data_IF_885981566686
#
_entry.id   IF_885981566686
#
_cell.length_a   1.000
_cell.length_b   1.000
_cell.length_c   1.000
_cell.angle_alpha   90.00
_cell.angle_beta   90.00
_cell.angle_gamma   90.00
#
_symmetry.space_group_name_H-M   'P 1'
#
loop_
_entity.id
_entity.type
_entity.pdbx_description
1 polymer ?
#
# COMPACT_ATOMS: atom_id res chain seq x y z
N UNK A 1 -6.28 33.02 15.67
CA UNK A 1 -7.63 33.32 15.44
C UNK A 1 -7.64 32.28 14.24
N UNK A 2 -8.24 31.28 14.13
CA UNK A 2 -8.30 30.82 12.90
C UNK A 2 -9.49 31.47 11.74
N UNK A 3 -9.28 31.72 10.72
CA UNK A 3 -10.16 32.65 9.57
C UNK A 3 -11.19 31.70 9.56
N UNK A 4 -12.38 32.91 9.91
CA UNK A 4 -14.10 32.15 9.78
C UNK A 4 -13.97 32.03 8.27
N UNK A 5 -14.31 30.63 7.78
CA UNK A 5 -14.75 30.16 6.73
C UNK A 5 -16.21 30.87 6.46
N UNK A 6 -16.96 31.06 5.36
CA UNK A 6 -17.78 31.67 5.21
C UNK A 6 -17.82 30.93 3.31
N UNK A 7 -18.67 30.01 3.11
CA UNK A 7 -18.89 29.39 1.91
C UNK A 7 -20.92 29.78 1.92
N UNK A 8 -21.15 30.38 0.82
CA UNK A 8 -22.40 30.36 0.01
C UNK A 8 -23.18 29.49 -0.02
N UNK A 9 -24.44 28.79 0.27
CA UNK A 9 -25.38 28.69 0.43
C UNK A 9 -25.78 27.77 -1.00
N UNK A 10 -25.70 26.83 -1.62
CA UNK A 10 -26.70 25.92 -2.60
C UNK A 10 -27.93 25.11 -2.32
N UNK A 11 -29.26 26.06 -2.51
CA UNK A 11 -30.72 25.47 -2.37
C UNK A 11 -31.17 24.63 -0.86
N UNK A 12 -31.92 25.70 -0.16
CA UNK A 12 -33.20 25.37 -0.17
C UNK A 12 -33.08 23.87 1.17
N UNK A 13 -33.88 24.90 2.34
CA UNK A 13 -34.44 24.05 3.14
C UNK A 13 -33.37 23.05 4.38
N UNK A 14 -32.47 22.97 3.99
CA UNK A 14 -31.17 22.60 4.93
C UNK A 14 -31.02 24.18 6.29
N UNK A 15 -31.39 23.34 7.51
CA UNK A 15 -30.90 24.65 8.58
C UNK A 15 -29.25 24.90 8.17
N UNK A 16 -29.23 26.17 8.34
CA UNK A 16 -27.70 26.95 8.11
C UNK A 16 -26.68 25.93 9.14
N UNK A 17 -26.15 25.69 8.82
CA UNK A 17 -25.07 24.73 9.24
C UNK A 17 -23.89 26.00 10.67
N UNK A 18 -24.12 26.53 11.70
CA UNK A 18 -23.18 27.24 12.04
C UNK A 18 -21.63 25.68 12.39
N UNK A 19 -20.85 27.42 11.48
CA UNK A 19 -19.74 26.36 11.41
C UNK A 19 -18.44 27.18 12.61
N UNK A 20 -19.14 28.16 13.47
CA UNK A 20 -18.22 28.34 14.39
C UNK A 20 -18.69 27.09 15.61
N UNK A 21 -19.26 26.56 15.81
CA UNK A 21 -20.02 25.41 16.85
C UNK A 21 -19.36 24.41 16.21
N UNK A 22 -19.38 24.27 14.84
CA UNK A 22 -18.55 22.74 14.32
C UNK A 22 -17.45 23.41 14.22
N UNK A 23 -16.03 23.78 14.46
CA UNK A 23 -15.32 24.01 14.28
C UNK A 23 -14.79 23.86 15.85
N UNK A 24 -15.52 24.24 17.11
CA UNK A 24 -15.32 24.87 18.17
C UNK A 24 -15.46 22.98 18.84
N UNK A 25 -16.19 22.19 18.00
CA UNK A 25 -16.35 20.56 18.47
C UNK A 25 -15.22 19.68 17.48
N UNK A 26 -14.64 20.62 16.32
CA UNK A 26 -13.49 19.94 16.01
C UNK A 26 -12.24 20.07 16.73
N UNK A 27 -12.16 21.08 17.39
CA UNK A 27 -10.98 21.51 18.48
C UNK A 27 -11.27 20.77 19.32
N UNK A 28 -12.14 20.51 19.78
CA UNK A 28 -12.72 19.63 20.90
C UNK A 28 -12.36 18.47 21.18
N UNK A 29 -12.31 17.89 20.12
CA UNK A 29 -12.20 16.09 19.69
C UNK A 29 -10.86 16.00 19.39
N UNK A 30 -9.91 17.31 18.70
CA UNK A 30 -8.70 16.68 18.07
C UNK A 30 -7.95 17.06 19.71
N UNK A 31 -8.26 17.82 20.50
CA UNK A 31 -7.60 18.13 21.81
C UNK A 31 -7.34 16.99 22.84
N UNK A 32 -8.43 16.27 22.67
CA UNK A 32 -8.77 14.81 23.38
C UNK A 32 -7.52 14.04 22.96
N UNK A 33 -6.84 13.74 21.87
CA UNK A 33 -6.14 12.83 21.42
C UNK A 33 -4.60 13.67 20.97
N UNK A 34 -4.20 15.23 21.51
CA UNK A 34 -2.94 15.44 21.58
C UNK A 34 -2.02 15.00 22.50
N UNK A 35 -1.18 14.62 22.16
CA UNK A 35 -0.27 13.92 22.92
C UNK A 35 1.24 14.61 22.92
N UNK A 36 1.95 14.57 24.36
CA UNK A 36 3.28 15.32 24.12
C UNK A 36 4.35 14.20 23.50
N UNK A 37 4.00 12.82 23.47
CA UNK A 37 5.28 11.82 23.14
C UNK A 37 5.30 11.56 21.44
N UNK A 38 3.71 12.42 20.89
CA UNK A 38 4.08 12.38 19.45
C UNK A 38 4.33 10.68 18.62
N UNK A 39 5.32 10.88 17.66
CA UNK A 39 5.23 9.66 17.18
C UNK A 39 5.99 8.39 18.32
N UNK A 40 6.50 8.86 19.10
CA UNK A 40 7.57 7.97 20.15
C UNK A 40 6.21 7.08 20.74
N UNK A 41 4.58 7.48 20.75
CA UNK A 41 3.80 6.62 21.40
C UNK A 41 3.61 5.59 20.87
N UNK A 42 4.38 4.79 19.69
CA UNK A 42 4.47 3.72 19.06
C UNK A 42 5.86 2.65 19.26
N UNK A 43 5.88 1.46 19.14
CA UNK A 43 6.81 0.97 19.34
C UNK A 43 7.10 0.76 17.92
N UNK A 44 8.77 0.40 17.71
CA UNK A 44 9.12 -0.45 16.41
C UNK A 44 9.60 -1.91 16.75
N UNK A 45 8.49 -2.61 16.20
CA UNK A 45 8.25 -4.03 16.15
C UNK A 45 9.38 -4.70 16.37
N UNK A 46 10.83 -4.46 15.67
CA UNK A 46 11.70 -5.17 14.95
C UNK A 46 13.33 -4.93 16.21
N UNK A 47 12.93 -3.90 17.27
CA UNK A 47 13.36 -3.38 18.35
C UNK A 47 13.61 -4.26 19.50
N UNK A 48 11.89 -5.56 19.54
CA UNK A 48 11.94 -6.03 20.72
C UNK A 48 11.35 -7.60 20.73
N UNK A 49 12.09 -8.63 20.98
CA UNK A 49 11.81 -9.87 20.55
C UNK A 49 10.52 -10.14 20.80
N UNK A 50 9.73 -10.14 21.69
CA UNK A 50 8.16 -10.50 21.57
C UNK A 50 7.28 -9.85 20.53
N UNK A 51 7.54 -8.99 20.07
CA UNK A 51 6.87 -8.44 18.62
C UNK A 51 8.00 -8.27 17.70
N UNK A 52 9.02 -8.88 17.41
CA UNK A 52 9.59 -9.29 16.02
C UNK A 52 8.64 -9.77 15.19
N UNK A 53 7.72 -11.16 15.72
CA UNK A 53 6.74 -11.88 14.70
C UNK A 53 6.19 -11.43 14.19
N UNK A 54 5.60 -10.34 14.57
CA UNK A 54 5.07 -8.63 13.82
C UNK A 54 5.43 -8.04 13.19
N UNK A 55 6.86 -7.94 12.26
CA UNK A 55 7.22 -7.49 11.38
C UNK A 55 7.94 -8.59 10.26
N UNK A 56 7.69 -10.10 10.62
CA UNK A 56 8.27 -11.10 10.20
C UNK A 56 7.16 -10.97 9.10
N UNK A 57 7.94 -11.65 6.96
CA UNK A 57 7.52 -12.08 6.12
C UNK A 57 6.68 -13.22 6.71
N UNK A 58 5.02 -13.60 6.44
CA UNK A 58 4.56 -14.74 6.40
C UNK A 58 4.25 -15.35 5.33
N UNK A 59 4.76 -15.01 4.35
CA UNK A 59 4.39 -15.19 2.58
C UNK A 59 5.35 -15.29 1.86
N UNK A 60 6.81 -15.38 2.20
CA UNK A 60 7.92 -15.66 1.64
C UNK A 60 8.30 -17.36 1.86
N UNK A 61 8.56 -17.76 0.35
CA UNK A 61 9.14 -19.26 0.54
C UNK A 61 10.77 -19.35 0.04
N UNK A 62 11.05 -19.41 1.52
CA UNK A 62 12.58 -19.04 1.63
C UNK A 62 13.78 -20.53 0.88
N UNK A 63 13.13 -21.39 0.88
CA UNK A 63 13.41 -22.39 -0.27
C UNK A 63 13.41 -22.09 -1.54
N UNK A 64 12.92 -21.97 -2.20
CA UNK A 64 12.61 -21.37 -3.51
C UNK A 64 13.41 -20.22 -3.60
N UNK A 65 13.99 -19.41 -2.91
CA UNK A 65 14.53 -18.31 -3.43
C UNK A 65 16.03 -18.78 -2.77
N UNK A 66 16.06 -19.44 -2.54
CA UNK A 66 17.97 -19.85 -1.60
C UNK A 66 18.14 -20.90 -3.21
N UNK A 67 17.12 -21.85 -3.92
CA UNK A 67 17.41 -22.43 -4.69
C UNK A 67 17.68 -22.04 -6.24
N UNK A 68 17.27 -20.27 -6.19
CA UNK A 68 17.87 -19.50 -7.30
C UNK A 68 19.05 -19.32 -7.30
N UNK A 69 19.47 -19.20 -8.29
CA UNK A 69 21.13 -17.84 -8.70
C UNK A 69 20.84 -17.09 -8.30
N UNK A 70 21.72 -16.02 -7.65
CA UNK A 70 22.09 -14.62 -7.36
C UNK A 70 21.87 -13.76 -8.04
N UNK A 71 20.75 -12.66 -7.68
CA UNK A 71 20.66 -11.87 -9.09
C UNK A 71 21.67 -10.63 -8.70
N UNK A 72 22.29 -10.76 -7.85
CA UNK A 72 23.32 -10.13 -7.52
C UNK A 72 24.03 -10.63 -6.12
N UNK A 73 25.77 -9.92 -6.61
CA UNK A 73 26.50 -10.62 -5.72
C UNK A 73 27.61 -9.68 -4.67
N UNK A 74 28.51 -10.17 -4.42
CA UNK A 74 29.08 -9.31 -3.28
C UNK A 74 30.30 -8.84 -4.44
N UNK A 75 30.68 -7.42 -4.59
CA UNK A 75 31.50 -6.60 -5.59
C UNK A 75 30.53 -6.20 -6.73
N UNK A 76 29.69 -7.07 -7.01
CA UNK A 76 28.94 -7.06 -8.66
C UNK A 76 28.32 -5.28 -8.61
N UNK A 77 28.15 -5.38 -10.28
CA UNK A 77 28.05 -4.43 -10.96
C UNK A 77 26.69 -4.27 -11.74
N UNK A 78 25.64 -2.81 -11.53
CA UNK A 78 24.66 -3.40 -12.09
C UNK A 78 24.27 -1.48 -12.34
N UNK A 79 23.80 -1.32 -13.56
CA UNK A 79 23.63 0.06 -14.43
C UNK A 79 22.71 1.13 -13.53
N UNK A 80 21.53 0.29 -13.32
CA UNK A 80 19.86 1.22 -12.43
C UNK A 80 20.07 -0.17 -11.41
N UNK A 81 19.77 0.32 -9.86
CA UNK A 81 19.34 -0.27 -8.62
C UNK A 81 18.34 0.37 -8.44
N UNK A 82 16.72 -0.18 -8.78
CA UNK A 82 15.39 0.12 -7.73
C UNK A 82 15.56 -0.09 -6.14
N UNK A 83 15.14 0.77 -5.63
CA UNK A 83 14.97 0.25 -4.20
C UNK A 83 13.81 0.25 -3.85
N UNK A 84 13.00 -0.96 -4.27
CA UNK A 84 11.57 -0.82 -4.18
C UNK A 84 10.99 -1.95 -4.99
N UNK A 85 10.18 -3.24 -5.16
CA UNK A 85 9.82 -4.05 -6.06
C UNK A 85 8.07 -3.64 -5.81
N UNK A 86 7.61 -3.03 -5.60
CA UNK A 86 6.15 -2.42 -5.82
C UNK A 86 5.74 -1.76 -6.93
N UNK A 87 4.46 -1.54 -7.15
CA UNK A 87 3.75 -0.57 -8.16
C UNK A 87 4.84 0.71 -8.57
N UNK A 88 4.98 0.88 -7.81
CA UNK A 88 6.50 2.40 -8.07
C UNK A 88 7.43 2.25 -9.07
N UNK A 89 8.42 0.94 -8.11
CA UNK A 89 9.33 -0.03 -8.86
C UNK A 89 9.41 -0.50 -9.80
N UNK A 90 8.15 -0.91 -9.98
CA UNK A 90 7.95 -1.70 -11.55
C UNK A 90 7.66 -0.50 -12.93
N UNK A 91 6.75 0.47 -11.96
CA UNK A 91 6.80 1.55 -12.91
C UNK A 91 7.77 2.33 -13.34
N UNK A 92 8.86 2.23 -11.98
CA UNK A 92 10.21 2.99 -13.02
C UNK A 92 11.11 2.11 -13.70
N UNK A 93 11.21 0.75 -13.60
CA UNK A 93 11.31 -0.25 -14.56
C UNK A 93 11.06 -0.11 -15.58
N UNK A 94 9.70 -0.01 -15.89
CA UNK A 94 9.48 -0.14 -17.53
C UNK A 94 9.12 1.44 -18.17
N UNK A 95 9.45 1.55 -17.68
CA UNK A 95 9.81 3.39 -18.03
C UNK A 95 11.65 3.35 -18.58
N UNK A 96 12.01 2.70 -17.64
CA UNK A 96 13.96 2.98 -18.11
C UNK A 96 13.64 1.96 -19.52
N UNK A 97 13.12 1.23 -19.33
CA UNK A 97 13.09 -0.20 -20.20
C UNK A 97 12.41 0.59 -21.90
N UNK A 98 10.91 1.24 -21.63
CA UNK A 98 10.51 2.16 -23.09
C UNK A 98 11.33 3.20 -23.51
N UNK A 99 12.55 3.56 -22.38
CA UNK A 99 13.43 4.78 -22.87
C UNK A 99 14.60 4.10 -23.47
N UNK A 100 14.48 2.56 -24.03
CA UNK A 100 15.99 2.00 -24.31
C UNK A 100 16.96 1.26 -23.46
N UNK A 101 16.33 1.04 -22.30
CA UNK A 101 17.34 -0.13 -21.18
C UNK A 101 16.97 -1.07 -21.87
N UNK A 102 18.17 -2.34 -21.77
CA UNK A 102 17.64 -3.67 -21.45
C UNK A 102 17.17 -4.25 -20.25
N UNK A 103 16.33 -4.45 -19.83
CA UNK A 103 16.02 -5.59 -18.77
C UNK A 103 17.00 -6.31 -17.65
N UNK A 104 18.21 -6.92 -18.18
CA UNK A 104 19.32 -7.29 -17.96
C UNK A 104 20.11 -6.11 -16.80
N UNK A 105 20.23 -4.25 -17.18
CA UNK A 105 20.85 -3.67 -16.93
C UNK A 105 20.67 -3.24 -15.46
N UNK A 106 19.27 -3.66 -15.20
CA UNK A 106 18.09 -3.60 -13.68
C UNK A 106 18.30 -4.68 -12.69
N UNK A 107 18.41 -4.09 -11.45
CA UNK A 107 17.81 -4.56 -10.50
C UNK A 107 16.84 -3.93 -9.32
N UNK A 108 15.76 -4.95 -8.92
CA UNK A 108 14.74 -4.40 -8.36
C UNK A 108 15.13 -4.91 -6.48
N UNK A 109 15.32 -4.12 -5.94
CA UNK A 109 16.02 -4.28 -4.15
C UNK A 109 14.73 -3.83 -3.72
N UNK A 110 13.99 -5.40 -2.93
CA UNK A 110 13.23 -4.95 -1.86
C UNK A 110 13.12 -6.40 -0.35
N UNK A 111 12.61 -5.22 0.38
CA UNK A 111 13.07 -6.21 1.73
C UNK A 111 11.99 -7.60 1.38
N UNK A 112 10.79 -7.44 0.77
CA UNK A 112 9.69 -8.29 0.02
C UNK A 112 10.18 -9.89 -0.08
N UNK A 113 9.84 -10.69 -0.15
CA UNK A 113 9.95 -12.13 -0.66
C UNK A 113 9.38 -12.17 -2.08
N UNK A 114 9.07 -11.03 -2.76
CA UNK A 114 8.23 -11.13 -3.99
C UNK A 114 8.29 -9.67 -4.32
N UNK A 115 7.61 -9.38 -5.66
CA UNK A 115 7.04 -8.61 -6.69
C UNK A 115 5.75 -7.89 -5.81
N UNK A 116 5.36 -6.35 -5.75
CA UNK A 116 3.94 -5.89 -5.09
C UNK A 116 4.13 -5.01 -4.17
N UNK A 117 5.07 -5.05 -3.57
CA UNK A 117 5.41 -3.95 -1.86
C UNK A 117 4.24 -3.89 -1.45
N UNK A 118 3.25 -3.14 -1.29
CA UNK A 118 2.34 -2.93 -0.40
C UNK A 118 1.24 -4.25 -1.01
N UNK A 119 0.97 -4.75 -1.68
CA UNK A 119 0.54 -5.54 -1.96
C UNK A 119 1.16 -6.55 -2.23
N UNK A 120 2.23 -7.06 -1.81
CA UNK A 120 2.95 -8.52 -1.37
C UNK A 120 2.53 -8.26 0.08
N UNK A 121 2.73 -7.38 0.73
CA UNK A 121 2.60 -7.22 2.15
C UNK A 121 1.45 -7.63 2.92
N UNK A 122 0.27 -6.73 2.17
CA UNK A 122 -0.80 -6.86 2.67
C UNK A 122 -1.25 -8.30 2.20
N UNK A 123 -2.21 -9.20 2.61
CA UNK A 123 -3.50 -10.44 2.39
C UNK A 123 -3.99 -10.69 3.22
N UNK A 124 -4.49 -9.58 3.87
CA UNK A 124 -5.81 -9.83 5.03
C UNK A 124 -6.99 -9.96 4.37
N UNK A 125 -7.98 -10.33 5.35
CA UNK A 125 -9.53 -10.80 4.32
C UNK A 125 -10.11 -9.49 3.89
N UNK A 126 -10.86 -9.15 2.90
CA UNK A 126 -11.25 -7.96 2.45
C UNK A 126 -11.01 -7.36 2.03
N UNK A 127 -8.89 -7.10 1.61
CA UNK A 127 -8.32 -6.15 1.37
C UNK A 127 -8.52 -5.62 -0.09
N UNK A 128 -8.65 -4.54 -0.36
CA UNK A 128 -8.78 -3.64 -1.67
C UNK A 128 -8.09 -2.68 -1.74
N UNK A 129 -7.91 -1.68 -2.78
CA UNK A 129 -7.56 -0.36 -2.93
C UNK A 129 -8.71 0.55 -2.68
N UNK A 130 -8.50 1.47 -2.16
CA UNK A 130 -9.25 2.63 -2.11
C UNK A 130 -9.74 3.25 -3.47
N UNK A 131 -8.74 3.94 -4.03
CA UNK A 131 -8.82 4.16 -5.86
C UNK A 131 -9.43 3.54 -6.87
N UNK A 132 -10.29 4.14 -7.26
CA UNK A 132 -10.69 2.91 -8.60
C UNK A 132 -9.93 2.83 -9.31
N UNK A 133 -9.97 1.15 -9.70
CA UNK A 133 -8.36 0.01 -10.22
C UNK A 133 -8.31 0.62 -11.38
N UNK A 134 -9.08 1.47 -12.52
CA UNK A 134 -8.72 1.96 -13.53
C UNK A 134 -7.51 2.92 -13.54
N UNK A 135 -7.21 3.61 -12.32
CA UNK A 135 -6.12 4.81 -12.54
C UNK A 135 -5.51 4.62 -11.13
N UNK A 136 -5.84 3.36 -10.50
CA UNK A 136 -4.41 3.14 -9.23
C UNK A 136 -3.80 2.32 -10.07
N UNK A 137 -3.71 1.48 -10.83
CA UNK A 137 -3.43 0.04 -11.23
C UNK A 137 -2.04 1.03 -12.28
N UNK A 138 -1.20 0.82 -12.15
CA UNK A 138 0.00 1.31 -13.35
C UNK A 138 0.08 0.43 -14.28
N UNK A 139 0.22 1.15 -15.83
CA UNK A 139 0.67 0.63 -17.58
C UNK A 139 -0.67 -0.26 -17.17
N UNK A 140 -2.07 0.21 -16.70
CA UNK A 140 -2.88 -0.85 -17.41
C UNK A 140 -3.47 -0.70 -18.63
N UNK A 141 -3.33 0.55 -19.50
CA UNK A 141 -3.17 1.02 -21.09
C UNK A 141 -2.17 0.10 -21.65
N UNK A 142 -0.70 -0.02 -21.18
CA UNK A 142 0.44 -0.86 -21.91
C UNK A 142 0.47 -1.97 -21.67
N UNK A 143 -0.52 -2.52 -20.66
CA UNK A 143 -0.63 -4.03 -20.57
C UNK A 143 -1.55 -4.83 -21.25
N UNK A 144 -2.63 -3.87 -21.43
CA UNK A 144 -3.81 -4.06 -21.96
C UNK A 144 -4.84 -5.32 -20.93
N UNK A 145 -4.94 -5.02 -19.67
CA UNK A 145 -5.33 -5.68 -18.52
C UNK A 145 -6.38 -4.90 -18.19
N UNK A 146 -7.09 -5.62 -17.87
CA UNK A 146 -8.83 -5.37 -17.35
C UNK A 146 -9.39 -5.50 -16.22
N UNK A 147 -8.99 -4.52 -15.56
CA UNK A 147 -9.64 -4.82 -13.56
C UNK A 147 -11.08 -5.43 -13.75
N UNK A 148 -10.69 -6.06 -12.80
CA UNK A 148 -12.31 -7.21 -12.74
C UNK A 148 -13.37 -6.27 -12.03
N UNK A 149 -12.82 -5.57 -11.27
CA UNK A 149 -13.88 -4.81 -10.62
C UNK A 149 -13.44 -3.65 -10.02
N UNK A 150 -14.25 -2.38 -10.34
CA UNK A 150 -14.11 -0.81 -10.00
C UNK A 150 -13.04 -0.34 -8.76
N UNK A 151 -12.52 -1.72 -7.84
CA UNK A 151 -12.21 -1.50 -6.59
C UNK A 151 -11.37 -2.91 -6.80
N UNK A 152 -10.28 -2.49 -7.49
CA UNK A 152 -9.44 -4.35 -6.88
C UNK A 152 -8.96 -4.85 -5.69
N UNK A 153 -9.49 -6.00 -5.58
CA UNK A 153 -8.53 -6.84 -4.41
C UNK A 153 -7.36 -7.37 -4.66
N UNK A 154 -6.72 -7.11 -2.97
CA UNK A 154 -5.17 -6.99 -2.99
C UNK A 154 -4.84 -8.27 -3.77
N UNK A 155 -5.32 -9.72 -4.09
CA UNK A 155 -4.93 -10.84 -4.81
C UNK A 155 -4.95 -10.43 -5.91
N UNK A 156 -5.87 -9.80 -6.86
CA UNK A 156 -5.45 -9.09 -8.02
C UNK A 156 -4.45 -8.10 -8.33
N UNK A 157 -4.38 -7.17 -7.23
CA UNK A 157 -3.24 -6.42 -7.54
C UNK A 157 -1.73 -6.62 -7.19
N UNK A 158 -1.59 -8.02 -6.58
CA UNK A 158 -0.77 -8.89 -6.60
C UNK A 158 0.09 -9.30 -7.49
N UNK A 159 -1.06 -9.98 -8.25
CA UNK A 159 -0.87 -10.89 -9.29
C UNK A 159 -0.53 -10.03 -10.56
N UNK A 160 -1.70 -8.89 -10.61
CA UNK A 160 -0.92 -7.93 -11.70
C UNK A 160 0.41 -7.25 -11.42
N UNK A 161 0.82 -7.21 -10.52
CA UNK A 161 2.40 -6.55 -9.78
C UNK A 161 3.30 -7.97 -10.57
N UNK A 162 2.73 -9.19 -10.82
CA UNK A 162 3.28 -10.42 -11.32
C UNK A 162 3.58 -9.97 -12.90
N UNK A 163 2.08 -9.73 -13.20
CA UNK A 163 1.87 -9.50 -14.72
C UNK A 163 2.73 -8.42 -15.18
N UNK A 164 3.04 -7.59 -14.24
CA UNK A 164 4.16 -6.33 -14.94
C UNK A 164 5.22 -6.82 -14.70
N UNK A 165 5.63 -7.14 -14.15
CA UNK A 165 6.90 -8.28 -13.58
C UNK A 165 7.51 -8.74 -14.84
N UNK A 166 6.62 -10.14 -15.57
CA UNK A 166 6.59 -10.31 -16.60
C UNK A 166 6.57 -10.68 -18.07
N UNK A 167 5.34 -9.10 -18.52
CA UNK A 167 5.39 -8.77 -19.84
C UNK A 167 6.59 -7.78 -19.69
N UNK A 168 7.82 -7.80 -19.01
CA UNK A 168 8.89 -6.60 -18.90
C UNK A 168 10.10 -7.71 -18.88
N UNK A 169 10.05 -8.68 -18.76
CA UNK A 169 11.15 -10.07 -18.53
C UNK A 169 11.88 -8.91 -17.25
N UNK A 170 10.87 -8.71 -16.18
CA UNK A 170 11.55 -7.92 -14.92
C UNK A 170 12.02 -9.52 -13.54
N UNK A 171 11.02 -10.84 -14.33
CA UNK A 171 10.69 -11.78 -13.00
C UNK A 171 11.93 -12.08 -12.56
N UNK A 172 13.14 -12.33 -13.04
CA UNK A 172 14.38 -12.81 -12.68
C UNK A 172 15.21 -11.47 -12.34
N UNK A 173 14.88 -10.17 -12.18
CA UNK A 173 15.56 -8.90 -12.25
C UNK A 173 15.35 -8.40 -10.78
N UNK A 174 14.29 -9.39 -9.81
CA UNK A 174 13.97 -9.23 -8.50
C UNK A 174 15.16 -9.57 -7.13
N UNK A 175 15.82 -8.58 -6.35
CA UNK A 175 16.44 -9.25 -4.96
C UNK A 175 15.85 -8.99 -4.03
N UNK A 176 15.30 -10.00 -3.54
CA UNK A 176 14.41 -10.13 -2.18
C UNK A 176 14.53 -10.79 -1.22
N UNK A 177 14.17 -10.06 -0.05
CA UNK A 177 14.31 -10.63 1.05
C UNK A 177 16.21 -9.74 1.88
N UNK A 178 15.58 -8.39 0.88
CA UNK A 178 17.09 -7.70 1.19
C UNK A 178 17.02 -6.41 1.58
N UNK A 179 17.53 -5.95 2.03
CA UNK A 179 17.50 -4.67 2.95
C UNK A 179 18.70 -3.75 2.42
N UNK A 180 18.34 -2.48 1.84
CA UNK A 180 19.67 -2.12 1.95
C UNK A 180 19.73 -0.97 2.67
N UNK A 181 20.76 -0.80 3.22
CA UNK A 181 21.47 -0.15 5.19
C UNK A 181 21.83 0.89 4.48
N UNK A 182 23.01 0.90 3.42
CA UNK A 182 23.97 2.28 3.09
C UNK A 182 23.85 2.64 2.06
N UNK A 183 23.83 3.87 1.49
CA UNK A 183 24.15 4.14 -0.26
C UNK A 183 24.93 5.30 -0.16
N UNK A 184 26.45 5.01 0.02
CA UNK A 184 27.43 5.94 -0.90
C UNK A 184 28.06 6.28 -1.89
N UNK A 185 28.19 7.44 -2.42
CA UNK A 185 28.91 7.66 -3.47
C UNK A 185 30.22 7.81 -3.68
N UNK A 186 30.60 7.18 -4.41
CA UNK A 186 32.66 7.36 -4.34
C UNK A 186 32.21 8.00 -5.83
N UNK A 187 32.91 9.25 -5.82
CA UNK A 187 33.95 10.27 -6.45
C UNK A 187 34.39 9.67 -7.25
N UNK A 188 35.54 8.97 -7.22
CA UNK A 188 36.84 8.31 -8.17
C UNK A 188 36.15 7.59 -9.00
N UNK A 189 35.03 6.56 -8.80
CA UNK A 189 34.61 5.42 -9.26
C UNK A 189 33.26 5.97 -10.70
N UNK A 190 32.92 7.35 -9.73
CA UNK A 190 31.92 7.87 -10.07
C UNK A 190 30.25 6.66 -10.19
N UNK A 191 30.40 5.95 -9.05
CA UNK A 191 29.21 5.04 -8.53
C UNK A 191 29.13 5.20 -6.94
N UNK A 192 27.66 5.13 -7.28
CA UNK A 192 26.74 4.36 -5.45
C UNK A 192 27.54 3.00 -5.56
N UNK A 193 27.69 3.14 -4.13
CA UNK A 193 28.22 1.75 -3.53
C UNK A 193 27.48 1.82 -2.43
N UNK A 194 26.47 0.57 -2.32
CA UNK A 194 25.08 0.15 -1.84
C UNK A 194 25.34 -1.35 -1.02
N UNK A 195 25.26 -1.06 0.57
CA UNK A 195 25.24 -1.98 1.10
C UNK A 195 24.29 -2.56 1.23
N UNK A 196 24.02 -3.76 1.15
CA UNK A 196 22.72 -4.59 1.19
C UNK A 196 22.94 -5.86 2.17
N UNK A 197 21.86 -6.30 3.06
CA UNK A 197 21.58 -7.35 3.82
C UNK A 197 20.51 -7.99 3.40
N UNK A 198 21.28 -9.35 2.90
CA UNK A 198 20.23 -10.50 2.31
C UNK A 198 19.36 -11.25 3.54
N UNK A 199 18.22 -11.86 3.95
CA UNK A 199 18.12 -12.75 4.58
C UNK A 199 17.72 -14.14 3.63
N UNK A 200 18.03 -15.17 4.59
CA UNK A 200 18.18 -16.52 4.01
C UNK A 200 16.86 -17.40 4.62
N UNK A 201 16.45 -16.77 5.76
CA UNK A 201 14.99 -17.40 6.64
C UNK A 201 15.49 -17.83 7.81
N UNK A 202 15.11 -18.24 8.66
CA UNK A 202 15.23 -17.95 10.30
C UNK A 202 16.33 -18.94 10.95
N UNK A 203 16.55 -20.27 10.09
CA UNK A 203 17.53 -20.82 10.10
C UNK A 203 18.96 -20.81 9.28
N UNK A 204 19.13 -19.50 9.44
CA UNK A 204 20.21 -18.82 7.99
C UNK A 204 20.59 -17.60 8.27
N UNK A 205 22.34 -17.66 8.22
CA UNK A 205 22.60 -16.26 8.58
C UNK A 205 22.39 -15.77 7.18
N UNK A 206 21.98 -14.06 7.64
CA UNK A 206 21.92 -12.90 6.57
C UNK A 206 23.21 -12.98 6.16
N UNK A 207 23.45 -12.91 4.17
CA UNK A 207 24.37 -12.40 3.63
C UNK A 207 24.62 -11.12 3.52
N UNK A 208 25.78 -10.41 3.98
CA UNK A 208 25.71 -9.10 3.58
C UNK A 208 26.81 -8.72 2.12
N UNK A 209 25.98 -8.01 1.26
CA UNK A 209 26.68 -7.69 -0.08
C UNK A 209 26.61 -6.12 -0.32
N UNK A 210 28.21 -6.53 -0.95
CA UNK A 210 28.20 -4.40 -1.27
C UNK A 210 28.40 -4.51 -2.93
N UNK A 211 27.60 -3.95 -3.79
CA UNK A 211 27.36 -3.84 -5.00
C UNK A 211 27.34 -2.10 -5.72
N UNK A 212 27.82 -2.13 -7.11
CA UNK A 212 28.03 -0.92 -7.19
C UNK A 212 27.07 -0.48 -8.52
N UNK A 213 26.17 0.78 -8.56
CA UNK A 213 25.40 0.97 -9.96
C UNK A 213 25.89 2.49 -9.57
N UNK A 214 25.65 3.21 -11.47
CA UNK A 214 25.37 4.38 -12.11
C UNK A 214 24.31 5.34 -11.47
N UNK A 215 23.20 4.18 -11.24
CA UNK A 215 21.75 5.15 -11.01
C UNK A 215 21.40 4.23 -10.04
N UNK A 216 20.79 5.11 -9.10
CA UNK A 216 19.78 5.00 -7.75
C UNK A 216 18.72 4.98 -7.80
N UNK A 217 17.49 4.00 -7.68
CA UNK A 217 16.12 5.18 -7.42
C UNK A 217 15.47 4.56 -6.59
N UNK A 218 14.84 5.46 -5.88
CA UNK A 218 14.17 4.95 -4.56
C UNK A 218 12.72 5.55 -4.52
N UNK A 219 12.20 3.88 -4.89
CA UNK A 219 10.92 3.92 -5.24
C UNK A 219 10.48 3.28 -3.56
N UNK A 220 10.94 3.20 -2.09
CA UNK A 220 10.82 2.28 -0.98
C UNK A 220 9.34 2.74 -0.70
N UNK A 221 8.20 3.56 -0.65
CA UNK A 221 6.53 3.42 -0.76
C UNK A 221 6.73 4.55 1.03
N UNK A 222 5.58 5.11 1.20
CA UNK A 222 5.48 5.51 2.52
C UNK A 222 4.57 5.08 3.52
N UNK A 223 4.03 3.89 3.88
CA UNK A 223 3.51 3.04 4.81
C UNK A 223 4.46 1.35 4.85
N UNK A 224 5.26 1.48 4.99
CA UNK A 224 6.12 0.30 4.84
C UNK A 224 6.48 -0.48 6.18
N UNK A 225 6.25 -0.10 7.29
CA UNK A 225 6.88 -0.35 8.72
C UNK A 225 5.05 -0.78 9.16
N UNK A 226 5.16 -1.32 9.99
CA UNK A 226 3.72 -1.61 11.17
C UNK A 226 4.29 -0.77 12.34
N UNK A 227 3.78 -0.61 13.06
CA UNK A 227 3.68 0.01 14.14
C UNK A 227 2.71 -0.51 15.24
N UNK A 228 3.01 -0.74 16.43
CA UNK A 228 2.10 -0.52 17.75
C UNK A 228 1.97 -0.58 18.72
N UNK A 229 0.81 0.33 19.06
CA UNK A 229 0.92 0.79 20.65
C UNK A 229 1.79 0.32 21.69
N UNK A 230 2.10 0.69 23.14
CA UNK A 230 2.80 0.66 23.98
C UNK A 230 1.40 -0.58 24.56
N UNK A 231 2.12 -0.81 25.52
CA UNK A 231 1.65 -1.92 26.95
C UNK A 231 0.75 -3.11 26.28
N UNK A 232 1.38 -3.59 25.05
CA UNK A 232 0.52 -4.71 24.61
C UNK A 232 1.43 -6.43 25.53
N UNK A 233 2.17 -6.34 26.30
CA UNK A 233 3.19 -7.17 27.52
C UNK A 233 2.42 -7.81 27.80
N UNK A 234 1.10 -7.41 28.71
CA UNK A 234 0.28 -8.00 29.36
C UNK A 234 -0.54 -9.44 28.26
N UNK A 235 -1.13 -8.92 27.20
CA UNK A 235 -1.31 -9.91 26.25
C UNK A 235 -1.51 -11.44 26.16
N UNK A 236 -1.83 -12.40 26.85
CA UNK A 236 -1.15 -14.19 26.59
C UNK A 236 -1.64 -14.58 25.55
N UNK A 237 -2.54 -13.53 24.60
CA UNK A 237 -3.55 -14.31 23.11
C UNK A 237 -2.57 -14.26 22.24
N UNK A 238 -2.93 -15.08 21.37
CA UNK A 238 -2.46 -14.89 19.67
C UNK A 238 -2.50 -13.61 19.49
N UNK A 239 -1.50 -12.61 18.43
CA UNK A 239 -1.73 -11.67 18.53
C UNK A 239 -0.63 -11.83 17.06
N UNK A 240 -1.19 -10.83 16.01
CA UNK A 240 -0.38 -10.60 15.02
C UNK A 240 -1.01 -9.21 14.12
N UNK A 241 0.07 -8.63 13.42
CA UNK A 241 -0.50 -7.30 12.88
C UNK A 241 -1.14 -7.31 11.19
N UNK A 242 -2.36 -6.58 11.13
CA UNK A 242 -2.71 -6.86 9.72
C UNK A 242 -1.92 -6.78 8.29
N UNK A 243 -1.18 -5.94 8.43
CA UNK A 243 -0.04 -5.77 7.35
C UNK A 243 0.73 -7.34 7.31
N UNK A 244 1.00 -8.32 8.27
CA UNK A 244 1.74 -9.55 8.39
C UNK A 244 0.61 -10.69 9.01
N UNK A 245 -0.74 -10.62 8.51
CA UNK A 245 -1.30 -11.34 8.58
C UNK A 245 -1.38 -12.96 8.57
N UNK A 246 -1.88 -13.31 9.86
CA UNK A 246 -1.67 -14.60 10.61
C UNK A 246 -2.83 -15.90 9.75
N UNK A 247 -2.44 -16.30 8.92
CA UNK A 247 -3.71 -17.53 8.70
C UNK A 247 -3.64 -18.82 9.54
N UNK A 248 -2.71 -19.22 10.54
CA UNK A 248 -2.77 -20.19 11.41
C UNK A 248 -3.69 -19.81 12.60
N UNK A 249 -3.38 -18.62 12.99
CA UNK A 249 -4.22 -18.28 14.00
C UNK A 249 -5.57 -18.14 13.55
N UNK A 250 -6.09 -17.39 12.01
CA UNK A 250 -7.62 -16.44 11.86
C UNK A 250 -8.09 -18.10 11.04
N UNK A 251 -7.24 -19.07 10.47
CA UNK A 251 -8.14 -20.29 9.66
C UNK A 251 -7.95 -19.32 8.27
N UNK A 252 -8.31 -20.21 6.85
CA UNK A 252 -8.59 -19.61 5.66
C UNK A 252 -6.78 -19.31 5.06
N UNK A 253 -7.25 -18.87 4.12
CA UNK A 253 -5.99 -18.23 3.10
C UNK A 253 -6.04 -16.88 2.29
N UNK A 254 -5.03 -16.56 1.91
CA UNK A 254 -4.99 -15.58 1.08
C UNK A 254 -6.20 -15.52 -0.37
N UNK A 255 -6.72 -16.78 -0.50
CA UNK A 255 -7.56 -16.91 -1.65
C UNK A 255 -9.05 -17.31 -0.87
N UNK A 256 -9.17 -17.65 0.47
CA UNK A 256 -10.20 -18.53 1.32
C UNK A 256 -10.36 -17.79 2.03
N UNK A 257 -11.27 -16.91 2.29
CA UNK A 257 -11.65 -16.14 3.86
C UNK A 257 -12.57 -16.63 4.96
N UNK A 258 -12.53 -18.13 4.41
CA UNK A 258 -13.25 -18.64 5.28
C UNK A 258 -12.55 -19.06 6.76
N UNK A 259 -12.54 -17.90 7.91
CA UNK A 259 -11.88 -17.55 9.04
C UNK A 259 -12.30 -18.56 9.98
N UNK A 260 -12.31 -19.85 9.94
CA UNK A 260 -12.71 -21.09 10.73
C UNK A 260 -12.47 -20.78 11.81
N UNK A 261 -11.05 -20.49 12.38
CA UNK A 261 -10.32 -20.84 13.31
C UNK A 261 -10.90 -20.09 14.33
N UNK A 262 -11.55 -18.88 14.14
CA UNK A 262 -12.22 -17.59 14.62
C UNK A 262 -13.54 -18.29 15.70
N UNK A 263 -14.36 -19.19 15.28
CA UNK A 263 -15.64 -20.05 15.68
C UNK A 263 -15.47 -19.97 17.03
N UNK A 264 -16.43 -19.40 17.96
CA UNK A 264 -16.45 -19.62 19.21
C UNK A 264 -15.33 -18.42 19.83
N UNK A 265 -14.33 -18.26 19.56
CA UNK A 265 -13.25 -16.97 19.56
C UNK A 265 -14.06 -15.47 20.52
N UNK A 266 -13.71 -15.02 21.15
CA UNK A 266 -13.68 -13.55 21.32
C UNK A 266 -12.44 -12.86 20.32
N UNK A 267 -12.42 -12.21 19.98
CA UNK A 267 -11.66 -11.03 18.72
C UNK A 267 -11.41 -9.58 18.82
N UNK A 268 -10.07 -8.84 19.09
CA UNK A 268 -10.04 -7.47 19.11
C UNK A 268 -9.29 -7.12 18.12
N UNK A 269 -9.71 -5.80 17.65
CA UNK A 269 -9.22 -5.23 16.49
C UNK A 269 -8.99 -3.79 17.32
N UNK A 270 -7.89 -3.50 17.03
CA UNK A 270 -7.24 -1.88 17.49
C UNK A 270 -6.88 -1.34 16.61
N UNK A 271 -7.55 -0.27 16.43
CA UNK A 271 -7.44 0.51 15.45
C UNK A 271 -8.65 0.95 14.52
N UNK A 272 -9.24 1.48 13.50
CA UNK A 272 -10.53 2.09 12.52
C UNK A 272 -9.85 2.55 11.15
N UNK A 273 -8.98 2.82 11.12
CA UNK A 273 -8.34 3.17 9.85
C UNK A 273 -9.02 2.26 8.46
N UNK A 274 -8.66 2.76 7.57
CA UNK A 274 -9.08 2.20 6.08
C UNK A 274 -8.93 0.62 6.53
N UNK A 275 -7.85 0.30 7.00
CA UNK A 275 -7.88 -1.48 7.07
C UNK A 275 -8.76 -2.10 8.27
N UNK A 276 -8.76 -1.42 9.25
CA UNK A 276 -9.94 -1.26 9.99
C UNK A 276 -11.46 -1.66 9.51
N UNK A 277 -11.80 -0.87 8.33
CA UNK A 277 -13.10 -0.95 7.89
C UNK A 277 -12.97 -2.14 7.00
N UNK A 278 -11.95 -2.40 6.88
CA UNK A 278 -11.89 -3.43 5.98
C UNK A 278 -12.52 -4.50 6.17
N UNK A 279 -11.25 -4.66 7.51
CA UNK A 279 -11.27 -6.26 8.29
C UNK A 279 -12.54 -6.42 9.20
N UNK A 280 -13.10 -5.76 9.97
CA UNK A 280 -14.18 -5.61 10.87
C UNK A 280 -15.29 -6.87 9.99
N UNK A 281 -15.86 -6.36 8.97
CA UNK A 281 -16.80 -7.08 8.54
C UNK A 281 -16.86 -8.37 7.85
N UNK A 282 -15.13 -9.13 7.72
CA UNK A 282 -14.87 -9.86 7.42
C UNK A 282 -14.57 -10.85 9.04
N UNK A 283 -14.12 -10.38 10.03
CA UNK A 283 -14.06 -11.07 11.22
C UNK A 283 -15.30 -11.11 11.57
N UNK A 284 -16.46 -9.99 11.11
CA UNK A 284 -17.64 -10.36 12.46
C UNK A 284 -18.44 -11.58 11.76
N UNK A 285 -18.04 -12.20 10.62
CA UNK A 285 -18.67 -13.42 10.33
C UNK A 285 -18.46 -14.30 10.51
N UNK A 286 -17.41 -14.61 11.09
CA UNK A 286 -16.70 -15.95 11.96
C UNK A 286 -16.58 -15.70 13.62
N UNK A 287 -16.16 -14.63 13.84
CA UNK A 287 -15.78 -14.65 15.15
C UNK A 287 -16.88 -14.87 15.94
N UNK A 288 -17.17 -14.86 17.45
CA UNK A 288 -18.40 -15.27 18.70
C UNK A 288 -18.36 -13.50 19.17
N UNK A 289 -17.28 -13.54 19.39
CA UNK A 289 -17.38 -12.19 19.99
C UNK A 289 -16.32 -10.94 19.31
N UNK A 290 -16.81 -9.54 19.09
CA UNK A 290 -15.66 -9.29 17.97
C UNK A 290 -15.76 -7.36 18.84
N UNK A 291 -14.68 -7.48 19.23
CA UNK A 291 -14.55 -6.15 19.64
C UNK A 291 -13.63 -5.10 19.29
N UNK A 292 -14.36 -4.29 18.71
CA UNK A 292 -13.53 -2.87 17.85
C UNK A 292 -12.72 -1.94 19.40
N UNK A 293 -11.65 -1.52 19.17
CA UNK A 293 -11.07 -0.58 20.22
C UNK A 293 -10.62 0.60 19.46
N UNK A 294 -11.62 1.94 19.37
CA UNK A 294 -11.75 2.69 18.83
C UNK A 294 -10.80 4.21 19.36
N UNK A 295 -9.85 4.79 19.07
CA UNK A 295 -9.57 5.80 19.65
C UNK A 295 -9.95 6.87 18.64
N UNK A 296 -10.19 6.88 17.42
CA UNK A 296 -10.53 7.76 16.97
C UNK A 296 -11.74 7.59 15.41
N UNK A 297 -13.05 7.84 15.42
CA UNK A 297 -13.63 7.29 14.19
C UNK A 297 -13.50 7.75 13.08
N UNK A 298 -13.31 7.16 11.54
CA UNK A 298 -12.97 7.06 10.29
C UNK A 298 -14.62 7.20 9.91
N UNK A 299 -14.01 8.58 9.02
CA UNK A 299 -15.45 9.18 8.37
C UNK A 299 -15.49 8.22 7.08
N UNK A 300 -16.46 7.21 7.07
CA UNK A 300 -16.97 6.09 6.28
C UNK A 300 -17.80 6.56 5.13
N UNK A 301 -17.50 6.69 4.16
CA UNK A 301 -18.43 6.85 3.03
C UNK A 301 -18.85 5.42 1.99
N UNK A 302 -19.78 5.90 1.11
CA UNK A 302 -20.06 4.43 0.48
C UNK A 302 -18.81 4.35 -0.87
N UNK A 303 -18.49 2.76 -0.66
CA UNK A 303 -17.87 2.56 -1.58
C UNK A 303 -18.82 1.94 -3.30
N UNK A 304 -19.71 1.86 -3.26
CA UNK A 304 -20.28 1.13 -4.23
C UNK A 304 -19.49 0.71 -5.29
N UNK A 305 -18.86 -0.46 -4.86
CA UNK A 305 -18.24 -1.57 -5.39
C UNK A 305 -18.77 -2.62 -6.64
N UNK A 306 -18.39 -2.75 -7.42
CA UNK A 306 -18.86 -3.32 -8.92
C UNK A 306 -18.03 -4.15 -9.98
N UNK A 307 -18.66 -5.04 -10.29
CA UNK A 307 -17.67 -5.58 -11.24
C UNK A 307 -18.05 -4.89 -12.45
N UNK A 308 -16.50 -5.01 -13.28
CA UNK A 308 -16.33 -4.09 -14.89
C UNK A 308 -17.10 -5.31 -15.44
N UNK A 309 -17.85 -3.88 -16.09
CA UNK A 309 -18.79 -4.76 -17.34
C UNK A 309 -17.76 -4.81 -18.78
N UNK A 310 -17.28 -5.86 -19.30
CA UNK A 310 -16.58 -5.75 -20.65
C UNK A 310 -17.13 -4.49 -21.66
N UNK A 311 -18.69 -4.53 -21.69
CA UNK A 311 -18.80 -3.63 -23.23
C UNK A 311 -18.70 -2.23 -22.36
N UNK A 312 -18.79 -1.71 -21.35
CA UNK A 312 -18.51 -0.65 -20.77
C UNK A 312 -17.11 -0.44 -20.95
N UNK A 313 -16.28 -0.99 -20.48
CA UNK A 313 -14.74 -1.27 -20.54
C UNK A 313 -14.50 -0.78 -22.03
N UNK A 314 -14.98 -1.24 -22.97
CA UNK A 314 -14.64 -1.15 -24.34
C UNK A 314 -14.54 -0.29 -24.94
N UNK A 315 -16.30 0.05 -24.82
CA UNK A 315 -16.72 1.35 -25.56
C UNK A 315 -16.77 2.77 -24.27
N UNK A 316 -16.50 2.70 -23.29
CA UNK A 316 -16.71 4.24 -22.38
C UNK A 316 -15.32 4.24 -21.89
N UNK A 317 -14.69 3.02 -20.86
CA UNK A 317 -13.05 3.67 -20.32
C UNK A 317 -12.31 3.47 -21.51
N UNK A 318 -11.74 2.16 -21.86
CA UNK A 318 -10.09 1.77 -22.49
C UNK A 318 -10.41 2.44 -24.31
N UNK A 319 -11.75 2.82 -24.45
CA UNK A 319 -12.39 3.01 -25.91
C UNK A 319 -11.22 3.75 -27.07
N UNK A 320 -10.48 4.85 -26.60
CA UNK A 320 -9.02 5.16 -27.16
C UNK A 320 -7.67 5.33 -26.97
N UNK A 321 -6.70 5.79 -26.90
CA UNK A 321 -5.54 5.55 -26.94
C UNK A 321 -5.17 6.64 -26.08
N UNK A 322 -4.40 6.64 -25.20
CA UNK A 322 -4.01 7.93 -23.59
C UNK A 322 -5.70 7.88 -22.97
N UNK A 323 -6.43 7.17 -22.82
CA UNK A 323 -7.79 6.88 -21.67
C UNK A 323 -7.24 6.58 -20.45
N UNK A 324 -5.76 6.22 -20.14
CA UNK A 324 -5.82 6.02 -18.72
C UNK A 324 -5.17 7.65 -18.19
N UNK A 325 -4.32 8.19 -18.96
CA UNK A 325 -3.95 9.72 -18.61
C UNK A 325 -5.26 10.77 -18.47
N UNK A 326 -6.45 10.27 -19.54
CA UNK A 326 -7.27 11.19 -19.59
C UNK A 326 -8.10 10.78 -18.27
N UNK A 327 -8.39 9.74 -18.09
CA UNK A 327 -8.88 9.51 -16.29
C UNK A 327 -8.35 9.95 -14.96
N UNK A 328 -6.58 9.72 -15.25
CA UNK A 328 -6.32 10.00 -13.81
C UNK A 328 -6.23 11.55 -13.66
N UNK A 329 -6.00 12.18 -14.93
CA UNK A 329 -6.22 13.39 -14.90
C UNK A 329 -7.41 14.03 -14.51
N UNK A 330 -8.27 13.82 -15.37
CA UNK A 330 -10.01 14.12 -14.63
C UNK A 330 -9.73 13.86 -13.13
N UNK A 331 -9.70 12.86 -12.56
CA UNK A 331 -9.63 12.91 -11.42
C UNK A 331 -9.34 13.24 -10.36
N UNK A 332 -7.76 13.55 -10.50
CA UNK A 332 -6.97 14.93 -9.74
C UNK A 332 -7.09 16.49 -9.89
N UNK A 333 -7.84 16.40 -11.12
CA UNK A 333 -8.76 17.98 -11.52
C UNK A 333 -9.46 18.07 -10.49
N UNK A 334 -10.67 17.26 -10.75
CA UNK A 334 -11.70 16.87 -9.65
C UNK A 334 -11.65 17.11 -8.49
N UNK A 335 -10.45 16.48 -7.57
CA UNK A 335 -10.20 16.50 -6.42
C UNK A 335 -9.24 17.92 -6.14
N UNK A 336 -8.55 18.15 -7.25
CA UNK A 336 -8.01 20.06 -6.43
C UNK A 336 -9.05 21.12 -6.71
N UNK A 337 -10.16 20.48 -7.35
CA UNK A 337 -11.21 21.96 -7.37
C UNK A 337 -11.02 22.56 -8.47
N UNK A 338 -10.39 21.99 -9.55
CA UNK A 338 -10.13 22.34 -10.79
C UNK A 338 -12.10 21.94 -11.36
N UNK A 339 -12.65 23.08 -12.28
CA UNK A 339 -13.47 22.23 -12.83
C UNK A 339 -13.48 21.64 -13.65
N UNK A 340 -14.39 20.14 -14.13
CA UNK A 340 -14.64 19.68 -14.85
C UNK A 340 -15.71 19.39 -15.81
N UNK A 341 -16.00 19.16 -16.90
CA UNK A 341 -17.27 19.09 -17.65
C UNK A 341 -17.31 17.61 -17.51
N UNK A 342 -17.04 16.66 -17.03
CA UNK A 342 -16.96 15.32 -17.20
C UNK A 342 -16.43 14.61 -15.62
N UNK A 343 -17.40 13.91 -14.93
CA UNK A 343 -17.00 13.25 -14.03
C UNK A 343 -16.55 11.86 -14.14
N UNK A 344 -15.35 11.59 -14.91
CA UNK A 344 -15.44 9.92 -15.19
C UNK A 344 -15.40 8.69 -14.49
N UNK A 345 -15.10 8.94 -13.22
CA UNK A 345 -14.26 7.82 -11.67
C UNK A 345 -15.79 7.85 -11.08
N UNK A 346 -16.69 9.16 -10.64
CA UNK A 346 -17.99 9.10 -10.63
C UNK A 346 -17.83 8.16 -9.24
N UNK A 347 -16.97 8.23 -7.75
CA UNK A 347 -17.42 7.91 -6.78
C UNK A 347 -17.54 9.00 -5.63
N UNK A 348 -17.03 8.08 -4.26
CA UNK A 348 -17.31 9.21 -3.03
C UNK A 348 -15.87 10.45 -3.14
N UNK A 349 -14.55 9.86 -4.09
CA UNK A 349 -13.52 11.23 -4.07
C UNK A 349 -14.09 11.92 -4.48
N UNK A 350 -14.93 11.86 -6.30
CA UNK A 350 -15.22 13.32 -6.48
C UNK A 350 -16.16 13.88 -5.53
N UNK A 351 -16.91 13.73 -4.51
CA UNK A 351 -17.55 14.40 -3.64
C UNK A 351 -16.79 15.57 -2.68
N UNK A 352 -15.86 14.67 -2.15
CA UNK A 352 -14.74 15.72 -1.67
C UNK A 352 -14.41 16.85 -1.52
N UNK A 353 -15.02 17.86 -1.85
CA UNK A 353 -14.46 19.19 -2.38
C UNK A 353 -13.77 20.03 -1.72
N UNK A 354 -13.92 19.63 -0.13
CA UNK A 354 -13.20 20.49 0.28
C UNK A 354 -11.76 19.60 0.42
N UNK A 355 -10.93 18.51 0.25
CA UNK A 355 -9.74 17.96 -0.52
C UNK A 355 -8.58 18.42 -0.79
N UNK A 356 -9.19 19.20 -1.75
CA UNK A 356 -8.47 20.48 -2.00
C UNK A 356 -7.46 21.44 -1.50
N UNK A 357 -8.17 21.47 -0.06
CA UNK A 357 -6.99 21.97 1.23
C UNK A 357 -5.95 21.60 1.69
N UNK A 358 -5.77 20.10 1.31
CA UNK A 358 -4.36 19.11 1.40
C UNK A 358 -4.12 18.75 0.41
N UNK A 359 -4.46 19.02 -1.27
CA UNK A 359 -3.25 19.18 -2.35
C UNK A 359 -3.13 20.71 -2.70
N UNK A 360 -3.37 21.73 -2.15
CA UNK A 360 -2.93 22.65 -2.15
C UNK A 360 -4.10 23.21 -3.80
N UNK A 361 -5.23 23.09 -3.72
CA UNK A 361 -5.31 23.55 -4.83
C UNK A 361 -6.39 25.00 -4.53
N UNK A 362 -6.38 25.71 -5.87
CA UNK A 362 -7.38 26.76 -6.12
C UNK A 362 -8.26 27.08 -4.72
#
# INVERSE_FOLDING_TARGET
MAPKLSLSQPNGDAPAVDLTTLSEKYAQEAEKRLRSDGPTQYLDVRKTDRFQSLAKDPWVDHDSLNAQPPNLEDGGEVKLLVIGAGFGGLSFAVRFIQAGFKPEELRLVDDAGGFGGTWYWNRYPGLMCDIESYIYMPLVEETGYMPKHKYSYGNELREYANLVADKWNLRDKGVFRSRVNTLGWDDEGKRWVIGIKQSRGPDQPSIDIEVRSQFVVLAKGYLTHPKVPKNLEPFQGSMFHTARWNYDITGGSTTDHTLSNLKGKRVGVIGTGATGIQIVPELAKWAKELYVFQRTPTAVGVREQKKTDPEEWRKTIASKSGWYRRRVRNFNDILAGVPAEENLVADGWTELKAYKAFLGGP
#
